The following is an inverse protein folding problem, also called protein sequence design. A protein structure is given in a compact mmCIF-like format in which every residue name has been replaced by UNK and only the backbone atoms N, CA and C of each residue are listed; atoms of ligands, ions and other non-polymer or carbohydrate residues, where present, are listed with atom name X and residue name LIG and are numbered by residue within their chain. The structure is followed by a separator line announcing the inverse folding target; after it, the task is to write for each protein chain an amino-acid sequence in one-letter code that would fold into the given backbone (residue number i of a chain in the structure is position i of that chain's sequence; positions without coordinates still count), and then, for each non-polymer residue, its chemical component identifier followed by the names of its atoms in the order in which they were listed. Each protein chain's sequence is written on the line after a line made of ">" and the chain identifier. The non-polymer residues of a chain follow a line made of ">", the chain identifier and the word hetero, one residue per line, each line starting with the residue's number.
data_IF_130070359647
#
_entry.id   IF_130070359647
#
_cell.length_a   1.000
_cell.length_b   1.000
_cell.length_c   1.000
_cell.angle_alpha   90.00
_cell.angle_beta   90.00
_cell.angle_gamma   90.00
#
_symmetry.space_group_name_H-M   'P 1'
#
loop_
_entity.id
_entity.type
_entity.pdbx_description
1 polymer ?
#
# COMPACT_ATOMS: atom_id res chain seq x y z
N UNK A 1 17.66 -3.41 4.19
CA UNK A 1 16.34 -2.84 3.40
C UNK A 1 16.00 -1.40 4.17
N UNK A 2 16.75 -0.40 4.31
CA UNK A 2 16.15 0.59 5.52
C UNK A 2 15.25 0.98 5.42
N UNK A 3 14.27 0.64 4.65
CA UNK A 3 12.74 1.26 3.95
C UNK A 3 11.36 0.49 4.59
N UNK A 4 12.14 -0.85 4.20
CA UNK A 4 10.84 -1.76 4.19
C UNK A 4 10.30 -1.55 5.72
N UNK A 5 10.40 -1.80 6.89
CA UNK A 5 10.29 -1.33 8.24
C UNK A 5 9.10 -0.36 8.35
N UNK A 6 10.05 0.70 8.28
CA UNK A 6 9.37 1.83 8.05
C UNK A 6 7.67 1.94 7.37
N UNK A 7 7.75 1.53 6.04
CA UNK A 7 7.17 1.92 5.20
C UNK A 7 5.79 0.72 5.75
N UNK A 8 5.68 -0.11 6.06
CA UNK A 8 4.88 -1.16 7.10
C UNK A 8 4.39 -0.75 7.98
N UNK A 9 5.48 0.24 8.90
CA UNK A 9 5.20 0.23 10.09
C UNK A 9 4.05 2.09 9.96
N UNK A 10 4.14 2.30 8.87
CA UNK A 10 3.44 3.22 8.58
C UNK A 10 2.10 3.14 8.07
N UNK A 11 1.74 1.75 7.13
CA UNK A 11 1.11 1.07 6.73
C UNK A 11 0.22 0.90 8.41
N UNK A 12 0.47 0.19 9.02
CA UNK A 12 0.25 0.04 10.55
C UNK A 12 -0.51 0.61 11.18
N UNK A 13 0.56 1.71 11.20
CA UNK A 13 -0.16 3.14 11.67
C UNK A 13 -1.29 4.12 11.24
N UNK A 14 -1.29 4.10 9.67
CA UNK A 14 -2.96 4.68 9.11
C UNK A 14 -3.56 3.86 9.48
N UNK A 15 -3.61 2.01 9.02
CA UNK A 15 -4.86 1.30 9.91
C UNK A 15 -5.35 1.71 11.34
N UNK A 16 -4.25 2.15 12.20
CA UNK A 16 -4.74 2.05 13.74
C UNK A 16 -5.38 3.69 13.78
N UNK A 17 -4.86 4.53 12.59
CA UNK A 17 -5.71 5.72 12.56
C UNK A 17 -6.90 6.12 12.28
N UNK A 18 -7.16 5.22 11.16
CA UNK A 18 -8.03 5.17 10.26
C UNK A 18 -9.33 4.03 11.54
N UNK A 19 -8.53 3.83 12.12
CA UNK A 19 -9.66 2.74 13.17
C UNK A 19 -10.48 3.78 14.24
N UNK A 20 -9.11 4.55 14.68
CA UNK A 20 -9.10 5.71 15.58
C UNK A 20 -10.28 6.72 15.54
N UNK A 21 -10.20 6.96 14.55
CA UNK A 21 -11.00 7.98 13.45
C UNK A 21 -12.58 7.70 13.43
N UNK A 22 -13.04 6.37 12.84
CA UNK A 22 -13.81 5.43 13.08
C UNK A 22 -14.62 5.23 13.88
N UNK A 23 -13.81 5.37 15.57
CA UNK A 23 -14.34 5.67 17.16
C UNK A 23 -14.62 6.80 17.07
N UNK A 24 -14.95 7.67 16.75
CA UNK A 24 -15.28 8.71 16.98
C UNK A 24 -14.09 9.40 17.86
N UNK A 25 -12.50 9.06 18.30
CA UNK A 25 -11.60 9.57 19.25
C UNK A 25 -11.08 10.94 18.80
N UNK A 26 -10.77 11.27 17.49
CA UNK A 26 -10.28 11.70 16.62
C UNK A 26 -11.31 13.64 16.96
N UNK A 27 -11.00 14.43 17.84
CA UNK A 27 -11.29 15.79 17.62
C UNK A 27 -10.63 16.82 17.17
N UNK A 28 -12.24 16.80 16.09
CA UNK A 28 -12.06 17.92 14.71
C UNK A 28 -11.68 19.13 14.79
N UNK A 29 -11.97 19.77 15.91
CA UNK A 29 -11.91 21.14 16.20
C UNK A 29 -10.54 21.35 16.61
N UNK A 30 -9.54 20.45 17.30
CA UNK A 30 -8.56 20.45 17.55
C UNK A 30 -7.55 19.79 16.71
N UNK A 31 -7.65 19.01 15.99
CA UNK A 31 -6.87 18.58 14.81
C UNK A 31 -7.38 19.64 13.41
N UNK A 32 -8.23 19.70 13.22
CA UNK A 32 -8.15 21.37 12.34
C UNK A 32 -8.56 22.54 12.26
N UNK A 33 -7.23 22.95 13.11
CA UNK A 33 -6.70 24.71 13.46
C UNK A 33 -5.86 24.67 12.96
N UNK A 34 -5.59 26.37 12.77
CA UNK A 34 -4.92 27.29 12.32
C UNK A 34 -3.32 26.90 12.31
N UNK A 35 -2.61 26.02 11.45
CA UNK A 35 -1.33 25.69 11.77
C UNK A 35 -0.36 26.40 10.67
N UNK A 36 0.83 27.42 11.76
CA UNK A 36 1.83 28.16 10.88
C UNK A 36 3.05 26.88 10.94
N UNK A 37 4.25 25.95 10.00
CA UNK A 37 5.11 25.54 10.13
C UNK A 37 6.32 26.51 9.89
N UNK A 38 7.26 26.54 10.55
CA UNK A 38 8.36 27.23 10.85
C UNK A 38 9.32 26.44 11.18
N UNK A 39 10.22 26.06 10.26
CA UNK A 39 11.72 25.35 10.83
C UNK A 39 12.89 25.67 9.68
N UNK A 40 14.00 26.20 10.00
CA UNK A 40 15.01 26.35 8.98
C UNK A 40 14.96 27.73 8.07
N UNK A 41 13.92 28.44 8.83
CA UNK A 41 13.98 30.08 8.06
C UNK A 41 12.71 29.98 7.15
N UNK A 42 12.14 29.00 6.92
CA UNK A 42 10.78 28.34 6.21
C UNK A 42 9.53 28.78 6.72
N UNK A 43 8.77 29.63 6.24
CA UNK A 43 7.52 29.60 7.07
C UNK A 43 6.50 29.24 6.13
N UNK A 44 5.87 28.14 6.15
CA UNK A 44 4.69 27.68 6.04
C UNK A 44 3.62 27.72 6.15
N UNK A 45 2.37 28.46 5.82
CA UNK A 45 0.96 28.43 6.48
C UNK A 45 -0.06 27.56 5.89
N UNK A 46 -0.98 26.92 6.60
CA UNK A 46 -1.71 25.92 6.13
C UNK A 46 -3.09 26.81 6.05
N UNK A 47 -4.16 26.15 5.50
CA UNK A 47 -5.00 26.72 5.57
C UNK A 47 -5.90 26.61 6.92
N UNK A 48 -6.46 27.77 7.64
CA UNK A 48 -7.63 27.94 9.05
C UNK A 48 -8.35 26.51 8.71
N UNK A 49 -8.75 25.60 7.93
CA UNK A 49 -9.65 24.49 8.02
C UNK A 49 -9.20 23.81 6.54
N UNK A 50 -8.99 22.50 6.57
CA UNK A 50 -9.64 21.63 5.63
C UNK A 50 -10.50 20.57 5.33
N UNK A 51 -10.98 20.37 6.56
CA UNK A 51 -12.46 19.48 7.10
C UNK A 51 -14.22 20.47 7.54
N UNK A 52 -14.93 20.29 6.46
CA UNK A 52 -15.83 20.63 6.64
C UNK A 52 -17.19 19.83 7.40
N UNK A 53 -16.63 18.79 7.59
CA UNK A 53 -17.41 17.78 8.35
C UNK A 53 -16.55 16.72 8.94
N UNK A 54 -17.39 15.61 9.73
CA UNK A 54 -16.83 14.56 10.95
C UNK A 54 -16.52 13.15 9.60
N UNK A 55 -17.45 13.22 8.48
CA UNK A 55 -17.17 12.33 6.91
C UNK A 55 -16.48 12.74 6.25
N UNK A 56 -15.33 14.11 6.16
CA UNK A 56 -14.57 14.51 5.41
C UNK A 56 -13.06 14.27 6.45
N UNK A 57 -13.39 13.98 7.53
CA UNK A 57 -12.28 13.22 8.06
C UNK A 57 -11.91 11.66 7.98
N UNK A 58 -13.28 10.92 8.01
CA UNK A 58 -13.34 9.37 7.82
C UNK A 58 -12.46 9.15 6.33
N UNK A 59 -13.21 10.53 5.55
CA UNK A 59 -12.76 10.47 3.64
C UNK A 59 -10.73 10.29 3.61
N UNK A 60 -10.59 11.62 4.48
CA UNK A 60 -9.35 11.65 4.57
C UNK A 60 -8.28 10.84 5.41
N UNK A 61 -8.66 10.13 6.73
CA UNK A 61 -8.38 9.54 6.84
C UNK A 61 -8.22 7.80 5.81
N UNK A 62 -9.13 7.62 5.12
CA UNK A 62 -9.17 6.70 4.38
C UNK A 62 -8.10 6.45 3.33
N UNK A 63 -8.18 7.66 2.14
CA UNK A 63 -7.41 8.19 1.96
C UNK A 63 -5.94 8.20 1.92
N UNK A 64 -5.37 8.23 3.30
CA UNK A 64 -3.93 8.23 3.48
C UNK A 64 -4.02 7.14 4.26
N UNK A 65 -4.69 5.81 4.38
CA UNK A 65 -4.86 4.69 4.54
C UNK A 65 -4.67 4.09 2.74
N UNK A 66 -4.98 4.48 2.44
CA UNK A 66 -4.42 4.05 0.31
C UNK A 66 -2.88 4.42 0.36
N UNK A 67 -2.76 5.37 0.75
CA UNK A 67 -1.68 6.07 0.03
C UNK A 67 -0.31 5.42 0.73
N UNK A 68 -0.58 4.94 2.05
CA UNK A 68 0.04 3.98 3.38
C UNK A 68 0.58 2.59 2.16
N UNK A 69 -0.65 1.99 2.09
CA UNK A 69 -0.45 0.76 1.17
C UNK A 69 0.12 0.74 0.13
N UNK A 70 0.09 1.81 -0.99
CA UNK A 70 0.55 2.10 -2.21
C UNK A 70 2.15 2.21 -1.81
N UNK A 71 2.47 2.78 -0.69
CA UNK A 71 3.84 3.64 -0.49
C UNK A 71 4.80 1.80 0.14
N UNK A 72 3.54 1.05 1.15
CA UNK A 72 4.44 -0.07 1.26
C UNK A 72 4.43 -1.39 0.34
N UNK A 73 3.61 -1.08 -0.75
CA UNK A 73 3.54 -2.27 -1.90
C UNK A 73 4.74 -1.81 -3.21
N UNK A 74 5.03 -0.44 -2.92
CA UNK A 74 6.46 0.49 -3.71
C UNK A 74 7.24 0.05 -3.12
N UNK A 75 7.76 0.09 -1.92
CA UNK A 75 8.71 -0.68 -1.34
C UNK A 75 8.91 -1.80 -1.00
N UNK A 76 7.75 -2.68 -0.87
CA UNK A 76 8.15 -4.14 -0.97
C UNK A 76 8.70 -4.81 -2.58
N UNK A 77 8.02 -3.80 -3.43
CA UNK A 77 8.47 -4.37 -4.68
C UNK A 77 9.87 -3.98 -5.13
N UNK A 78 10.33 -2.63 -4.14
CA UNK A 78 11.89 -2.14 -4.74
C UNK A 78 13.07 -3.21 -3.56
N UNK A 79 12.38 -3.90 -2.77
CA UNK A 79 13.28 -4.27 -1.53
C UNK A 79 13.65 -5.67 -2.53
N UNK A 80 12.51 -6.14 -3.09
CA UNK A 80 13.24 -7.63 -4.00
C UNK A 80 13.86 -7.63 -4.92
N UNK A 81 14.05 -6.10 -5.84
CA UNK A 81 14.70 -5.57 -6.64
C UNK A 81 16.55 -5.47 -6.44
N UNK A 82 15.96 -4.69 -5.33
CA UNK A 82 17.72 -4.45 -4.82
C UNK A 82 18.34 -5.97 -4.14
N UNK A 83 18.02 -7.18 -4.08
CA UNK A 83 18.13 -7.94 -3.43
C UNK A 83 18.75 -9.45 -4.46
N UNK A 84 18.27 -8.43 -5.51
CA UNK A 84 18.66 -9.19 -7.19
C UNK A 84 17.33 -10.36 -7.45
N UNK A 85 16.49 -10.36 -6.69
CA UNK A 85 15.04 -11.10 -7.17
C UNK A 85 14.49 -10.14 -8.41
N UNK A 86 14.40 -10.67 -9.52
CA UNK A 86 14.13 -10.50 -10.60
C UNK A 86 12.68 -11.54 -11.13
N UNK A 87 12.34 -10.63 -12.15
CA UNK A 87 10.81 -11.23 -12.73
C UNK A 87 10.86 -12.52 -13.62
N UNK A 88 11.20 -13.39 -13.10
CA UNK A 88 11.23 -14.39 -13.84
C UNK A 88 10.60 -15.12 -14.80
N UNK A 89 10.88 -15.29 -16.28
CA UNK A 89 10.13 -15.68 -17.38
C UNK A 89 10.39 -17.14 -17.91
N UNK A 90 9.85 -18.13 -17.72
CA UNK A 90 8.27 -18.12 -16.63
C UNK A 90 8.78 -17.93 -15.46
N UNK A 91 7.36 -17.72 -14.74
CA UNK A 91 6.98 -17.77 -13.13
C UNK A 91 6.87 -19.30 -12.77
N UNK A 92 7.23 -19.83 -12.05
CA UNK A 92 8.13 -20.90 -11.64
C UNK A 92 7.74 -21.28 -9.94
N UNK A 93 8.80 -20.70 -9.67
CA UNK A 93 8.95 -20.94 -7.98
C UNK A 93 8.15 -19.86 -7.19
N UNK A 94 8.18 -20.36 -5.60
CA UNK A 94 7.44 -19.42 -5.15
C UNK A 94 8.20 -18.10 -4.56
N UNK A 95 9.69 -18.13 -4.98
CA UNK A 95 9.71 -16.83 -4.67
C UNK A 95 9.43 -15.86 -5.86
N UNK A 96 9.72 -16.43 -7.72
CA UNK A 96 8.65 -15.25 -8.50
C UNK A 96 7.19 -15.45 -8.20
N UNK A 97 6.83 -16.53 -7.88
CA UNK A 97 5.30 -15.76 -7.74
C UNK A 97 5.08 -14.39 -6.86
N UNK A 98 5.80 -14.79 -5.52
CA UNK A 98 5.73 -13.37 -5.11
C UNK A 98 6.93 -12.30 -5.30
N UNK A 99 7.61 -12.39 -6.15
CA UNK A 99 8.15 -11.33 -7.15
C UNK A 99 6.91 -10.78 -7.98
N UNK A 100 6.09 -11.45 -8.52
CA UNK A 100 4.96 -11.48 -9.91
C UNK A 100 3.95 -10.54 -8.83
N UNK A 101 3.81 -11.27 -7.94
CA UNK A 101 2.94 -10.21 -6.97
C UNK A 101 2.84 -9.07 -6.59
N UNK A 102 3.83 -8.75 -5.83
CA UNK A 102 4.12 -7.63 -5.80
C UNK A 102 4.54 -6.23 -6.74
N UNK A 103 5.04 -7.39 -8.03
CA UNK A 103 5.06 -6.35 -9.08
C UNK A 103 3.35 -5.70 -9.55
N UNK A 104 2.44 -6.42 -9.53
CA UNK A 104 1.21 -6.40 -9.66
C UNK A 104 0.71 -5.36 -8.98
N UNK A 105 1.02 -5.89 -7.44
CA UNK A 105 0.16 -4.77 -6.98
C UNK A 105 0.71 -3.44 -7.01
N UNK A 106 2.21 -3.55 -6.74
CA UNK A 106 2.83 -2.05 -7.17
C UNK A 106 2.24 -1.59 -8.46
N UNK A 107 2.07 -2.36 -9.70
CA UNK A 107 1.66 -1.86 -10.68
C UNK A 107 0.20 -0.89 -10.81
N UNK A 108 -0.27 -1.36 -10.10
CA UNK A 108 -1.79 -0.99 -9.83
C UNK A 108 -1.63 0.43 -8.75
N UNK A 109 -0.88 1.08 -7.97
CA UNK A 109 -0.09 2.27 -7.41
C UNK A 109 0.46 2.59 -8.05
N UNK A 110 1.17 2.33 -9.38
CA UNK A 110 2.16 3.70 -9.56
C UNK A 110 2.17 4.36 -10.78
N UNK A 111 0.76 4.18 -11.14
CA UNK A 111 0.21 5.37 -12.01
C UNK A 111 -1.15 6.46 -11.33
N UNK A 112 -1.74 5.90 -10.19
CA UNK A 112 -2.63 6.72 -9.65
C UNK A 112 -2.66 6.18 -7.94
N UNK A 113 -1.83 6.84 -6.81
CA UNK A 113 -1.95 6.53 -5.76
C UNK A 113 -3.64 6.43 -5.23
N UNK A 114 -4.50 7.78 -5.51
CA UNK A 114 -5.44 7.90 -5.01
C UNK A 114 -7.24 7.32 -5.95
N UNK A 115 -6.61 6.77 -7.21
CA UNK A 115 -7.27 5.64 -7.61
C UNK A 115 -6.78 4.52 -8.08
N UNK A 116 -6.11 3.52 -7.46
CA UNK A 116 -5.14 2.51 -7.98
C UNK A 116 -5.76 1.64 -9.12
N UNK A 117 -5.50 1.31 -10.07
CA UNK A 117 -6.14 0.40 -11.00
C UNK A 117 -5.42 -0.45 -11.51
N UNK A 118 -6.21 -1.50 -11.66
CA UNK A 118 -5.17 -3.02 -12.39
C UNK A 118 -5.08 -2.55 -13.78
N UNK A 119 -3.74 -3.27 -14.34
CA UNK A 119 -3.77 -3.02 -16.04
C UNK A 119 -2.78 -4.67 -16.05
N UNK A 120 -3.65 -5.41 -16.28
CA UNK A 120 -3.01 -6.42 -16.24
C UNK A 120 -3.17 -7.45 -17.80
N UNK A 121 -2.43 -6.89 -18.61
CA UNK A 121 -2.49 -7.06 -20.17
C UNK A 121 -1.96 -8.11 -20.85
N UNK A 122 -0.56 -8.45 -19.59
CA UNK A 122 0.29 -9.86 -20.43
C UNK A 122 -0.37 -10.79 -19.87
N UNK A 123 -0.88 -12.20 -20.68
CA UNK A 123 -1.22 -13.26 -20.17
C UNK A 123 -0.38 -14.01 -18.70
N UNK A 124 1.00 -14.01 -19.01
CA UNK A 124 1.59 -14.31 -17.48
C UNK A 124 1.21 -13.76 -16.26
N UNK A 125 0.90 -12.61 -16.07
CA UNK A 125 0.44 -12.06 -14.75
C UNK A 125 -1.13 -12.07 -14.54
N UNK A 126 -1.71 -12.48 -15.31
CA UNK A 126 -3.33 -13.12 -15.33
C UNK A 126 -3.45 -14.95 -14.79
N UNK A 127 -2.81 -14.78 -13.74
CA UNK A 127 -2.78 -16.17 -13.35
C UNK A 127 -3.01 -15.63 -11.81
N UNK A 128 -3.41 -17.22 -11.23
CA UNK A 128 -3.01 -17.74 -9.84
C UNK A 128 -1.49 -17.70 -9.18
N UNK A 129 -1.60 -16.93 -7.89
CA UNK A 129 0.08 -16.19 -7.04
C UNK A 129 -0.23 -17.53 -6.06
N UNK A 130 0.71 -18.28 -5.95
CA UNK A 130 0.73 -19.23 -4.27
C UNK A 130 2.29 -19.53 -3.89
N UNK A 131 2.02 -18.86 -2.96
CA UNK A 131 3.63 -18.77 -2.25
C UNK A 131 2.98 -18.72 -0.78
N UNK A 132 3.55 -19.37 -0.07
CA UNK A 132 3.72 -19.03 1.66
C UNK A 132 1.97 -19.55 1.95
N UNK A 133 1.48 -18.52 2.81
CA UNK A 133 0.26 -18.71 3.03
C UNK A 133 -1.07 -17.59 2.23
N UNK A 134 0.07 -16.97 1.22
CA UNK A 134 -0.49 -16.12 0.27
C UNK A 134 -1.34 -16.90 -1.07
N UNK A 135 -2.98 -16.84 -1.01
CA UNK A 135 -3.38 -17.10 -2.34
C UNK A 135 -3.93 -16.38 -3.08
N UNK A 136 -3.51 -15.72 -4.28
CA UNK A 136 -4.13 -14.26 -5.19
C UNK A 136 -4.25 -15.22 -6.59
N UNK A 137 -6.02 -14.82 -6.97
CA UNK A 137 -6.39 -15.29 -8.00
C UNK A 137 -6.67 -13.82 -8.94
N UNK A 138 -5.26 -13.26 -9.74
CA UNK A 138 -5.40 -12.87 -11.33
C UNK A 138 -6.15 -12.89 -12.15
N UNK A 139 -6.66 -13.92 -12.52
CA UNK A 139 -6.65 -14.62 -13.87
C UNK A 139 -7.81 -13.66 -14.62
N UNK A 140 -8.80 -13.12 -14.22
CA UNK A 140 -9.57 -12.22 -14.82
C UNK A 140 -9.83 -11.28 -14.25
N UNK A 141 -9.27 -10.61 -13.66
CA UNK A 141 -9.07 -9.25 -13.59
C UNK A 141 -8.84 -8.04 -14.18
N UNK A 142 -7.98 -8.15 -15.45
CA UNK A 142 -7.85 -7.46 -16.14
C UNK A 142 -7.20 -5.86 -15.63
N UNK A 143 -8.64 -5.19 -16.26
CA UNK A 143 -8.15 -3.86 -16.22
C UNK A 143 -9.71 -3.16 -15.15
N UNK A 144 -9.50 -2.76 -13.96
CA UNK A 144 -10.25 -2.22 -13.29
C UNK A 144 -9.84 -1.74 -12.11
N UNK A 145 -10.68 -1.00 -11.18
CA UNK A 145 -10.00 -0.20 -10.00
C UNK A 145 -9.34 -1.79 -9.24
N UNK A 146 -8.83 -0.87 -8.82
CA UNK A 146 -7.79 -2.16 -7.49
C UNK A 146 -9.10 -2.39 -6.03
N UNK A 147 -9.71 -3.08 -5.63
CA UNK A 147 -9.94 -3.40 -4.87
C UNK A 147 -9.42 -4.25 -3.86
N UNK A 148 -9.08 -4.05 -2.35
CA UNK A 148 -8.58 -4.79 -1.23
C UNK A 148 -8.75 -6.32 -1.41
N UNK A 149 -9.99 -6.68 -1.83
CA UNK A 149 -11.03 -8.02 -1.85
C UNK A 149 -9.86 -8.98 -3.54
N UNK A 150 -9.40 -8.02 -4.53
CA UNK A 150 -9.28 -9.01 -5.04
C UNK A 150 -7.70 -9.58 -4.81
N UNK A 151 -7.21 -8.78 -4.02
CA UNK A 151 -5.86 -9.66 -3.41
C UNK A 151 -6.46 -10.66 -1.91
N UNK A 152 -7.70 -10.58 -1.33
CA UNK A 152 -8.44 -11.19 -0.78
C UNK A 152 -8.28 -10.41 0.96
N UNK A 153 -7.95 -9.43 0.96
CA UNK A 153 -7.94 -8.95 2.02
C UNK A 153 -7.00 -7.91 2.03
N UNK A 154 -6.85 -6.78 3.28
CA UNK A 154 -5.72 -5.47 3.09
C UNK A 154 -4.24 -6.59 3.40
N UNK A 155 -4.46 -7.71 5.11
CA UNK A 155 -3.59 -8.34 5.08
C UNK A 155 -2.48 -9.03 4.18
N UNK A 156 -3.02 -9.17 3.07
CA UNK A 156 -2.35 -9.97 1.78
C UNK A 156 -0.99 -9.42 2.28
N UNK A 157 -0.46 -7.96 2.00
CA UNK A 157 0.65 -7.35 1.61
C UNK A 157 1.85 -7.68 3.35
N UNK A 158 1.00 -7.49 4.54
CA UNK A 158 1.87 -8.22 5.83
C UNK A 158 2.14 -9.67 5.63
N UNK A 159 1.43 -10.70 5.14
CA UNK A 159 1.62 -12.31 4.62
C UNK A 159 2.76 -11.87 3.83
N UNK A 160 3.18 -10.88 2.48
CA UNK A 160 4.10 -11.14 1.62
C UNK A 160 5.34 -10.58 2.38
N UNK A 161 5.62 -9.57 3.00
CA UNK A 161 6.29 -8.75 3.98
C UNK A 161 6.89 -10.27 4.87
N UNK A 162 6.16 -11.10 5.34
CA UNK A 162 6.39 -12.23 6.12
C UNK A 162 7.31 -13.34 5.50
N UNK A 163 6.68 -13.46 4.14
CA UNK A 163 6.96 -14.40 3.06
C UNK A 163 8.73 -13.80 2.96
N UNK A 164 8.50 -12.56 2.27
CA UNK A 164 10.07 -12.08 1.93
C UNK A 164 11.45 -12.36 2.90
N UNK A 165 11.11 -12.10 4.25
CA UNK A 165 11.39 -11.99 5.62
C UNK A 165 12.05 -13.17 5.96
N UNK A 166 11.18 -14.13 5.85
CA UNK A 166 11.81 -15.78 5.69
C UNK A 166 12.79 -16.75 4.42
N UNK A 167 12.18 -15.97 3.40
CA UNK A 167 12.63 -16.35 2.11
C UNK A 167 13.70 -15.75 0.50
N UNK A 168 13.40 -14.73 0.96
CA UNK A 168 13.68 -13.63 0.23
C UNK A 168 14.57 -12.66 0.80
N UNK A 169 14.87 -11.97 1.70
CA UNK A 169 16.09 -11.20 2.44
C UNK A 169 17.04 -11.24 2.71
N UNK A 170 17.50 -13.08 2.55
CA UNK A 170 18.64 -13.47 3.42
C UNK A 170 19.71 -13.93 2.20
#
# INVERSE_FOLDING_TARGET
>A
MNYLDTAFGQLAFAWKLYNYGLEGRIDLAELDKPLTFQEGGMIFVLPDKVLDSPDDLIIALQNNLGIAFGAAAITLNRCREEVGVTLANPIQSEVDQFAGLAYQIRNAFAHDISEPRWNIDKPRYARRYEFGDVNVDLTNIGKKHFEYEDIGGPDVLFHMQDFGARFVWF
#
